data_IF_236447300740
#
_entry.id   IF_236447300740
#
_cell.length_a   1.000
_cell.length_b   1.000
_cell.length_c   1.000
_cell.angle_alpha   90.00
_cell.angle_beta   90.00
_cell.angle_gamma   90.00
#
_symmetry.space_group_name_H-M   'P 1'
#
loop_
_entity.id
_entity.type
_entity.pdbx_description
1 polymer ?
#
# COMPACT_ATOMS: atom_id res chain seq x y z
N UNK A 1 -7.82 0.23 -3.73
CA UNK A 1 -6.08 0.59 -4.41
C UNK A 1 -5.91 -1.11 -3.98
N UNK A 2 -5.19 -1.88 -4.85
CA UNK A 2 -4.26 -2.88 -4.76
C UNK A 2 -2.96 -2.56 -3.69
N UNK A 3 -2.80 -2.70 -2.91
CA UNK A 3 -1.34 -2.46 -1.88
C UNK A 3 -0.08 -3.47 -2.30
N UNK A 4 -0.33 -4.47 -3.68
CA UNK A 4 0.29 -5.29 -4.43
C UNK A 4 1.26 -5.03 -5.13
N UNK A 5 0.89 -3.38 -5.56
CA UNK A 5 2.13 -2.60 -6.23
C UNK A 5 3.45 -2.91 -5.59
N UNK A 6 4.13 -2.60 -7.00
CA UNK A 6 5.81 -2.67 -6.23
C UNK A 6 5.81 -1.56 -5.22
N UNK A 7 5.44 -0.07 -5.21
CA UNK A 7 5.54 1.44 -5.23
C UNK A 7 4.83 1.83 -5.49
N UNK A 8 4.26 2.95 -4.74
CA UNK A 8 3.42 4.31 -5.33
C UNK A 8 3.48 4.49 -6.12
N UNK A 9 4.90 4.80 -7.11
CA UNK A 9 4.72 5.11 -8.28
C UNK A 9 4.07 4.61 -9.43
N UNK A 10 4.41 3.10 -8.84
CA UNK A 10 3.47 1.70 -9.84
C UNK A 10 1.96 1.70 -10.09
N UNK A 11 1.70 2.75 -8.27
CA UNK A 11 0.08 2.25 -8.59
C UNK A 11 -0.32 3.35 -10.31
N UNK A 12 -1.58 2.93 -10.35
CA UNK A 12 -2.14 3.05 -11.61
C UNK A 12 -2.46 4.27 -11.68
N UNK A 13 -2.76 5.29 -12.39
CA UNK A 13 -3.39 6.92 -12.35
C UNK A 13 -4.90 6.83 -11.80
N UNK A 14 -5.68 6.09 -12.63
CA UNK A 14 -6.96 5.79 -12.03
C UNK A 14 -7.08 5.64 -10.65
N UNK A 15 -6.42 4.48 -9.80
CA UNK A 15 -6.42 4.27 -8.35
C UNK A 15 -6.13 5.21 -7.52
N UNK A 16 -5.12 6.24 -8.13
CA UNK A 16 -4.89 7.21 -7.30
C UNK A 16 -5.83 8.13 -7.52
N UNK A 17 -6.60 8.82 -8.47
CA UNK A 17 -7.50 9.64 -8.76
C UNK A 17 -8.75 9.02 -7.94
N UNK A 18 -9.07 7.82 -7.63
CA UNK A 18 -10.51 7.22 -7.13
C UNK A 18 -10.03 7.63 -5.48
N UNK A 19 -8.66 7.48 -4.76
CA UNK A 19 -8.67 7.70 -3.28
C UNK A 19 -8.25 9.55 -3.20
N UNK A 20 -8.04 10.31 -4.10
CA UNK A 20 -7.77 11.76 -4.21
C UNK A 20 -9.44 11.91 -4.11
N UNK A 21 -10.26 11.30 -4.89
CA UNK A 21 -11.78 11.85 -4.80
C UNK A 21 -12.41 11.24 -3.88
N UNK A 22 -11.98 10.30 -3.07
CA UNK A 22 -12.48 10.37 -1.86
C UNK A 22 -12.26 11.34 -0.87
N UNK A 23 -10.55 11.26 -0.41
CA UNK A 23 -10.12 12.38 0.21
C UNK A 23 -10.85 13.96 -0.13
N UNK A 24 -11.74 14.07 -1.32
CA UNK A 24 -12.18 15.25 -1.42
C UNK A 24 -13.57 15.26 -0.88
N UNK A 25 -14.04 14.16 -1.00
CA UNK A 25 -15.87 14.11 -0.31
C UNK A 25 -15.65 14.31 1.49
N UNK A 26 -14.84 13.63 1.96
CA UNK A 26 -14.64 13.88 3.41
C UNK A 26 -13.84 15.25 4.41
N UNK A 27 -12.92 15.94 2.97
CA UNK A 27 -12.17 16.59 3.47
C UNK A 27 -12.43 17.94 2.88
N UNK A 28 -12.63 19.69 3.44
CA UNK A 28 -12.89 20.39 3.11
C UNK A 28 -11.28 20.57 2.23
N UNK A 29 -10.99 20.67 0.82
CA UNK A 29 -10.03 21.13 0.51
C UNK A 29 -9.86 21.99 -0.78
N UNK A 30 -9.35 22.93 -0.62
CA UNK A 30 -9.22 23.79 -2.06
C UNK A 30 -8.24 22.98 -3.65
N UNK A 31 -8.68 22.53 -3.93
CA UNK A 31 -8.45 22.00 -4.70
C UNK A 31 -7.40 23.00 -5.85
N UNK A 32 -7.69 24.11 -5.68
CA UNK A 32 -6.89 24.89 -6.80
C UNK A 32 -5.42 25.48 -6.28
N UNK A 33 -5.43 25.80 -4.52
CA UNK A 33 -3.85 24.86 -4.14
C UNK A 33 -3.10 24.54 -4.26
N UNK A 34 -2.01 24.84 -4.66
CA UNK A 34 -0.42 23.38 -4.94
C UNK A 34 -0.59 22.94 -3.72
N UNK A 35 -0.22 23.59 -2.49
CA UNK A 35 0.32 23.08 -1.52
C UNK A 35 -1.26 22.07 -0.76
N UNK A 36 -2.14 22.31 -1.03
CA UNK A 36 -3.36 21.14 -0.60
C UNK A 36 -3.03 19.73 -1.70
N UNK A 37 -3.24 20.21 -3.15
CA UNK A 37 -2.88 18.75 -3.80
C UNK A 37 -1.48 18.21 -3.13
N UNK A 38 -0.27 19.26 -2.78
CA UNK A 38 0.78 18.35 -2.75
C UNK A 38 0.48 17.23 -1.38
N UNK A 39 0.10 18.02 -0.20
CA UNK A 39 -0.36 17.64 1.12
C UNK A 39 -0.73 15.89 0.88
N UNK A 40 -2.46 16.32 0.25
CA UNK A 40 -2.95 14.80 0.10
C UNK A 40 -1.84 14.04 -0.65
N UNK A 41 -0.92 14.34 -1.69
CA UNK A 41 -0.27 13.38 -2.55
C UNK A 41 0.38 12.80 -1.73
N UNK A 42 1.33 13.87 -0.67
CA UNK A 42 2.36 13.17 -0.27
C UNK A 42 1.69 12.17 1.19
N UNK A 43 0.47 12.56 2.12
CA UNK A 43 -0.16 11.65 3.02
C UNK A 43 -0.21 10.43 2.04
N UNK A 44 -1.26 10.31 0.96
CA UNK A 44 -1.64 9.24 -0.07
C UNK A 44 -0.36 8.12 0.06
N UNK A 45 0.82 8.63 -0.53
CA UNK A 45 2.53 8.10 -0.81
C UNK A 45 2.96 8.09 0.70
N UNK A 46 2.65 8.59 2.03
CA UNK A 46 3.23 7.86 2.98
C UNK A 46 2.28 6.49 3.57
N UNK A 47 1.24 6.92 3.32
CA UNK A 47 0.17 5.62 3.91
C UNK A 47 0.12 4.25 3.39
N UNK A 48 0.00 4.74 2.05
CA UNK A 48 0.74 3.86 0.92
C UNK A 48 1.78 2.62 1.53
N UNK A 49 3.04 3.51 1.58
CA UNK A 49 3.75 2.89 2.03
C UNK A 49 4.42 1.89 3.81
N UNK A 50 3.38 3.05 4.48
CA UNK A 50 2.86 2.41 5.99
C UNK A 50 2.59 1.01 6.16
N UNK A 51 1.13 0.94 5.82
CA UNK A 51 0.16 -0.54 5.19
C UNK A 51 1.38 -1.09 4.96
N UNK A 52 1.87 -1.34 3.85
CA UNK A 52 2.94 -2.01 3.20
C UNK A 52 4.25 -2.25 4.31
N UNK A 53 4.58 -1.43 5.05
CA UNK A 53 5.20 -1.92 5.51
C UNK A 53 4.47 -2.98 6.93
N UNK A 54 3.52 -2.39 7.38
CA UNK A 54 3.10 -3.29 8.34
C UNK A 54 2.50 -4.74 8.26
N UNK A 55 2.07 -4.85 6.65
CA UNK A 55 1.64 -5.75 6.43
C UNK A 55 3.07 -6.95 6.18
N UNK A 56 4.16 -6.26 5.82
CA UNK A 56 5.79 -7.08 5.80
C UNK A 56 5.88 -7.82 7.25
N UNK A 57 5.70 -6.46 7.74
CA UNK A 57 6.27 -6.71 9.50
C UNK A 57 5.54 -8.17 9.81
N UNK A 58 3.75 -8.27 9.50
CA UNK A 58 2.66 -8.76 9.75
C UNK A 58 3.15 -10.36 9.19
N UNK A 59 3.93 -10.24 7.81
CA UNK A 59 4.31 -11.75 7.01
C UNK A 59 5.31 -12.32 7.90
N UNK A 60 6.35 -11.29 8.63
CA UNK A 60 7.28 -11.80 9.12
C UNK A 60 7.05 -12.68 10.53
N UNK A 61 6.22 -12.47 11.05
CA UNK A 61 5.64 -12.91 12.48
C UNK A 61 5.17 -14.76 11.84
N UNK A 62 5.25 -15.36 10.71
CA UNK A 62 4.90 -16.20 10.34
C UNK A 62 6.37 -16.93 9.95
N UNK A 63 6.24 -17.94 10.42
CA UNK A 63 7.36 -19.56 9.90
C UNK A 63 7.68 -19.81 8.51
N UNK A 64 6.68 -19.38 7.86
CA UNK A 64 6.17 -20.14 6.48
C UNK A 64 4.98 -19.36 5.54
N UNK A 65 5.52 -18.97 4.30
CA UNK A 65 4.70 -18.47 3.13
C UNK A 65 3.36 -18.76 3.28
N UNK A 66 3.40 -20.93 3.58
CA UNK A 66 1.71 -21.67 3.62
C UNK A 66 1.15 -21.14 5.18
N UNK A 67 1.81 -20.81 6.18
CA UNK A 67 1.01 -19.98 7.09
C UNK A 67 0.53 -18.93 7.41
N UNK A 68 1.48 -17.96 6.47
CA UNK A 68 1.28 -16.77 6.49
C UNK A 68 -0.38 -16.64 5.48
N UNK A 69 -0.53 -17.22 4.23
CA UNK A 69 -1.67 -17.44 3.54
C UNK A 69 -2.57 -17.84 4.12
N UNK A 70 -2.50 -18.52 5.27
CA UNK A 70 -3.66 -19.59 6.28
C UNK A 70 -4.33 -18.44 7.18
N UNK A 71 -3.84 -16.56 7.26
CA UNK A 71 -4.18 -16.09 7.79
C UNK A 71 -3.61 -14.69 7.44
N UNK A 72 -4.94 -14.43 6.52
CA UNK A 72 -5.18 -13.41 5.99
C UNK A 72 -5.36 -11.88 6.26
N UNK A 73 -4.85 -10.92 6.60
CA UNK A 73 -5.11 -9.55 7.70
C UNK A 73 -6.27 -8.88 6.64
N UNK A 74 -6.94 -8.34 7.65
CA UNK A 74 -8.53 -7.85 7.46
C UNK A 74 -8.16 -6.43 6.65
N UNK A 75 -6.75 -5.88 6.23
CA UNK A 75 -7.06 -4.87 5.70
C UNK A 75 -6.51 -5.33 4.16
N UNK A 76 -6.60 -6.07 3.88
CA UNK A 76 -6.06 -6.78 2.20
C UNK A 76 -7.19 -7.97 1.84
N UNK A 77 -7.68 -8.00 0.63
CA UNK A 77 -8.35 -9.28 0.14
C UNK A 77 -7.05 -10.36 0.13
N UNK A 78 -7.65 -11.75 0.36
CA UNK A 78 -7.10 -13.00 -0.36
C UNK A 78 -5.75 -13.08 -1.37
N UNK A 79 -6.46 -12.11 -2.39
CA UNK A 79 -5.89 -11.99 -3.77
C UNK A 79 -4.69 -11.26 -3.39
N UNK A 80 -4.70 -10.00 -2.62
CA UNK A 80 -3.85 -9.06 -2.77
C UNK A 80 -2.46 -9.34 -2.11
N UNK A 81 -3.43 -10.21 -0.90
CA UNK A 81 -2.50 -10.87 0.29
C UNK A 81 -1.44 -12.18 -0.15
N UNK A 82 -2.25 -13.01 -1.11
CA UNK A 82 -1.46 -14.11 -1.73
C UNK A 82 0.04 -13.58 -2.90
N UNK A 83 -0.02 -12.16 -3.73
CA UNK A 83 0.61 -11.44 -4.54
C UNK A 83 1.86 -11.21 -3.50
N UNK A 84 1.40 -10.31 -2.20
CA UNK A 84 2.36 -10.08 -1.57
C UNK A 84 3.50 -10.97 -0.35
N UNK A 85 2.76 -12.45 -0.16
CA UNK A 85 3.13 -13.38 0.30
C UNK A 85 4.31 -14.13 -0.43
N UNK A 86 3.68 -13.58 -2.15
CA UNK A 86 4.53 -14.62 -3.23
C UNK A 86 6.02 -13.30 -3.07
N UNK A 87 5.77 -11.96 -3.30
CA UNK A 87 7.04 -11.11 -3.45
C UNK A 87 7.77 -11.28 -2.70
N UNK A 88 7.23 -11.31 -0.77
CA UNK A 88 8.22 -11.59 0.64
C UNK A 88 8.87 -12.90 0.22
N UNK A 89 8.37 -13.84 -0.31
CA UNK A 89 9.05 -15.20 -0.13
C UNK A 89 10.22 -15.10 -1.27
N UNK A 90 10.17 -13.90 -2.20
CA UNK A 90 11.04 -14.00 -3.25
C UNK A 90 12.61 -13.84 -3.17
N UNK A 91 13.50 -14.47 -3.44
CA UNK A 91 14.56 -14.26 -3.39
C UNK A 91 15.76 -12.40 -3.47
N UNK A 92 14.65 -12.19 -3.98
CA UNK A 92 14.70 -10.53 -5.07
C UNK A 92 14.16 -9.53 -4.31
N UNK A 93 13.48 -9.89 -3.59
CA UNK A 93 13.05 -8.97 -2.49
C UNK A 93 14.15 -8.49 -1.78
N UNK A 94 14.31 -7.25 -2.04
CA UNK A 94 15.68 -6.62 -0.63
C UNK A 94 15.01 -6.04 0.07
N UNK A 95 13.94 -6.03 0.67
CA UNK A 95 12.80 -5.80 1.70
C UNK A 95 12.87 -3.99 1.49
N UNK A 96 13.00 -3.60 2.80
CA UNK A 96 12.38 -1.74 2.72
C UNK A 96 13.69 -0.79 2.79
N UNK A 97 15.09 -1.48 2.53
CA UNK A 97 16.09 -0.61 2.84
C UNK A 97 15.81 0.77 2.32
N UNK A 98 15.02 1.27 1.37
CA UNK A 98 15.20 2.85 1.32
C UNK A 98 13.51 3.34 1.02
N UNK A 99 13.43 3.42 2.45
CA UNK A 99 12.36 4.82 2.60
C UNK A 99 12.56 6.05 2.30
#
# INVERSE_FOLDING_TARGET
MDLSHASWHAVPTNEKEELITWVQVDFILDWNKKNHRDTVTKTLYKWFNHIRYDLHRTYNKYESKEEALANVPPLVTPATWLKLCTRYSSKDFKGWEFW
#
